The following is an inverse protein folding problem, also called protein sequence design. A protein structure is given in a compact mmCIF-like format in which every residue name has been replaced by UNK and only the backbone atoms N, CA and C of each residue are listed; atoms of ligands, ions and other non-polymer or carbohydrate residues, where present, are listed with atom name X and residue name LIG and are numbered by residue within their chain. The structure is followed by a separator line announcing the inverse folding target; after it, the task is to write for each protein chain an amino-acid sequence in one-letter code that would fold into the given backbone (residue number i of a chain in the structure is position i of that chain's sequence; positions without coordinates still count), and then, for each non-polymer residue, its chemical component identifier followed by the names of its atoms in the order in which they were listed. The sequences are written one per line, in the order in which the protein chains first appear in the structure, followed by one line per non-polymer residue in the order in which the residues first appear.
data_IF_658433628188
#
_entry.id   IF_658433628188
#
_cell.length_a   1.000
_cell.length_b   1.000
_cell.length_c   1.000
_cell.angle_alpha   90.00
_cell.angle_beta   90.00
_cell.angle_gamma   90.00
#
_symmetry.space_group_name_H-M   'P 1'
#
loop_
_entity.id
_entity.type
_entity.pdbx_description
1 polymer ?
#
# COMPACT_ATOMS: atom_id res chain seq x y z
N UNK A 1 -46.56 -57.28 6.73
CA UNK A 1 -45.49 -56.85 7.83
C UNK A 1 -44.41 -56.11 6.40
N UNK A 2 -44.34 -54.69 6.97
CA UNK A 2 -44.00 -53.58 7.30
C UNK A 2 -42.30 -54.06 7.70
N UNK A 3 -41.16 -53.70 7.23
CA UNK A 3 -40.44 -52.64 8.39
C UNK A 3 -39.63 -52.18 7.05
N UNK A 4 -39.17 -50.46 7.59
CA UNK A 4 -37.95 -50.11 7.10
C UNK A 4 -37.15 -49.84 5.90
N UNK A 5 -36.99 -49.00 5.19
CA UNK A 5 -36.56 -47.56 5.50
C UNK A 5 -35.18 -47.36 5.55
N UNK A 6 -34.51 -46.74 4.57
CA UNK A 6 -33.64 -46.52 3.70
C UNK A 6 -33.52 -44.94 2.83
N UNK A 7 -33.95 -44.01 3.45
CA UNK A 7 -33.95 -42.66 3.31
C UNK A 7 -32.38 -42.42 2.56
N UNK A 8 -31.65 -42.42 1.54
CA UNK A 8 -30.34 -42.28 1.60
C UNK A 8 -30.36 -40.66 1.48
N UNK A 9 -29.29 -40.34 2.55
CA UNK A 9 -29.33 -38.79 2.47
C UNK A 9 -29.00 -38.04 1.78
N UNK A 10 -29.04 -36.90 1.01
CA UNK A 10 -28.18 -35.88 0.50
C UNK A 10 -27.02 -35.00 0.69
N UNK A 11 -25.98 -35.70 0.26
CA UNK A 11 -24.76 -34.70 0.72
C UNK A 11 -24.30 -33.63 -0.27
N UNK A 12 -25.34 -32.34 -0.42
CA UNK A 12 -24.91 -31.08 -1.02
C UNK A 12 -23.41 -30.98 -0.50
N UNK A 13 -22.73 -31.28 -1.19
CA UNK A 13 -21.15 -31.17 -1.50
C UNK A 13 -21.36 -29.68 -2.40
N UNK A 14 -22.27 -28.65 -1.75
CA UNK A 14 -21.61 -27.27 -2.19
C UNK A 14 -20.84 -26.82 -1.50
N UNK A 15 -19.15 -27.43 -2.23
CA UNK A 15 -18.01 -26.85 -2.11
C UNK A 15 -18.39 -25.06 -2.46
N UNK A 16 -18.30 -24.45 -1.47
CA UNK A 16 -18.15 -22.73 -1.51
C UNK A 16 -17.04 -22.76 -1.94
N UNK A 17 -16.72 -22.50 -3.56
CA UNK A 17 -15.84 -21.87 -3.86
C UNK A 17 -15.32 -20.61 -3.34
N UNK A 18 -14.85 -19.73 -2.26
CA UNK A 18 -14.40 -19.03 -1.94
C UNK A 18 -13.72 -18.69 -3.59
N UNK A 19 -14.46 -18.06 -4.32
CA UNK A 19 -13.71 -17.89 -5.60
C UNK A 19 -12.99 -16.41 -4.54
N UNK A 20 -11.46 -16.27 -4.70
CA UNK A 20 -10.86 -15.69 -4.54
C UNK A 20 -10.94 -14.67 -5.56
N UNK A 21 -11.65 -14.02 -5.71
CA UNK A 21 -11.42 -12.99 -6.65
C UNK A 21 -10.65 -12.24 -6.56
N UNK A 22 -9.80 -11.91 -7.14
CA UNK A 22 -8.67 -11.01 -7.12
C UNK A 22 -9.63 -9.30 -6.86
N UNK A 23 -9.41 -8.43 -6.31
CA UNK A 23 -9.99 -7.31 -6.66
C UNK A 23 -9.18 -6.40 -7.71
N UNK A 24 -10.15 -6.00 -8.28
CA UNK A 24 -9.47 -5.51 -9.53
C UNK A 24 -9.07 -4.19 -9.00
N UNK A 25 -7.84 -3.89 -9.31
CA UNK A 25 -6.80 -2.86 -8.97
C UNK A 25 -7.21 -1.58 -9.92
N UNK A 26 -7.92 -0.44 -9.30
CA UNK A 26 -8.03 0.85 -10.31
C UNK A 26 -7.29 1.44 -10.33
N UNK A 27 -7.19 1.26 -11.89
CA UNK A 27 -5.84 1.99 -12.47
C UNK A 27 -6.05 4.00 -12.48
N UNK A 28 -5.38 4.39 -11.74
CA UNK A 28 -6.01 5.56 -11.88
C UNK A 28 -4.83 6.46 -12.88
N UNK A 29 -5.41 7.71 -14.10
CA UNK A 29 -4.91 8.42 -14.06
C UNK A 29 -3.81 9.10 -13.66
N UNK A 30 -2.82 9.05 -14.24
CA UNK A 30 -1.08 9.87 -13.19
C UNK A 30 -1.57 11.17 -13.26
N UNK A 31 -1.10 11.72 -11.78
CA UNK A 31 -1.22 13.25 -11.36
C UNK A 31 -0.12 14.28 -11.98
N UNK A 32 -0.34 15.12 -12.70
CA UNK A 32 0.80 16.17 -12.42
C UNK A 32 1.68 16.36 -11.65
N UNK A 33 2.51 16.56 -11.44
CA UNK A 33 3.67 16.92 -10.35
C UNK A 33 3.31 17.91 -10.35
N UNK A 34 3.09 18.62 -9.04
CA UNK A 34 2.96 20.34 -8.78
C UNK A 34 4.04 20.77 -9.37
N UNK A 35 4.12 22.30 -9.53
CA UNK A 35 4.75 23.38 -10.02
C UNK A 35 5.92 23.33 -8.48
N UNK A 36 7.33 23.61 -8.72
CA UNK A 36 7.81 23.77 -7.53
C UNK A 36 7.35 25.38 -6.31
N UNK A 37 7.42 24.28 -5.52
CA UNK A 37 6.68 25.66 -4.23
C UNK A 37 7.59 25.36 -2.65
N UNK A 38 7.65 26.37 -2.09
CA UNK A 38 8.28 26.19 -0.72
C UNK A 38 7.78 24.65 -0.36
N UNK A 39 8.69 23.73 0.52
CA UNK A 39 8.27 22.55 1.12
C UNK A 39 9.39 21.74 1.84
N UNK A 40 8.82 21.10 2.17
CA UNK A 40 9.74 19.44 3.03
C UNK A 40 9.78 18.67 2.14
N UNK A 41 11.32 18.07 1.79
CA UNK A 41 11.33 16.89 1.60
C UNK A 41 11.27 15.38 2.31
N UNK A 42 10.60 14.42 2.72
CA UNK A 42 10.34 13.39 3.43
C UNK A 42 11.04 12.35 2.15
N UNK A 43 11.60 10.98 2.87
CA UNK A 43 11.80 10.15 2.56
C UNK A 43 13.24 10.23 0.66
N UNK A 44 13.89 11.51 1.44
CA UNK A 44 14.56 11.40 0.25
C UNK A 44 15.75 10.38 -0.22
N UNK A 45 15.92 9.24 0.45
CA UNK A 45 16.63 7.93 0.22
C UNK A 45 16.26 7.91 -1.33
N UNK A 46 14.63 7.07 -1.10
CA UNK A 46 14.15 6.36 -1.90
C UNK A 46 13.48 6.77 -2.62
N UNK A 47 12.27 7.50 -2.45
CA UNK A 47 11.00 8.23 -3.33
C UNK A 47 10.61 9.49 -2.75
N UNK A 48 11.46 10.62 -2.66
CA UNK A 48 11.30 11.92 -2.27
C UNK A 48 9.67 12.61 -2.91
N UNK A 49 9.48 12.84 -1.49
CA UNK A 49 7.67 13.58 -1.55
C UNK A 49 7.78 14.88 -0.89
N UNK A 50 7.67 16.15 -1.78
CA UNK A 50 8.20 17.20 -1.30
C UNK A 50 6.01 17.78 -0.66
N UNK A 51 6.25 18.27 0.33
CA UNK A 51 4.89 18.41 1.51
C UNK A 51 4.97 19.65 1.48
N UNK A 52 3.70 20.58 0.92
CA UNK A 52 3.65 21.93 0.99
C UNK A 52 3.77 22.28 2.50
N UNK A 53 4.43 23.78 2.43
CA UNK A 53 4.48 23.99 3.42
C UNK A 53 3.27 24.48 4.05
N UNK A 54 2.47 24.96 3.20
CA UNK A 54 1.18 25.49 3.82
C UNK A 54 0.12 24.30 4.94
N UNK A 55 0.55 22.96 4.62
CA UNK A 55 -0.12 22.16 4.70
C UNK A 55 0.48 21.56 5.85
N UNK A 56 1.44 22.01 6.62
CA UNK A 56 2.34 21.56 7.66
C UNK A 56 2.25 22.34 8.89
N UNK A 57 0.93 23.65 8.73
CA UNK A 57 1.19 24.53 9.55
C UNK A 57 0.42 23.87 10.94
N UNK A 58 1.31 24.22 12.53
CA UNK A 58 0.91 23.18 13.70
C UNK A 58 1.45 21.37 13.66
N UNK A 59 2.37 21.36 12.51
CA UNK A 59 2.53 19.64 12.61
C UNK A 59 3.70 19.84 13.21
N UNK A 60 3.71 18.26 14.07
CA UNK A 60 5.07 18.26 14.47
C UNK A 60 5.44 16.88 14.13
N UNK A 61 7.32 16.78 13.75
CA UNK A 61 7.98 15.82 13.20
C UNK A 61 8.63 15.15 14.36
N UNK A 62 8.34 14.09 14.22
CA UNK A 62 9.09 12.92 15.35
C UNK A 62 9.95 12.17 14.41
N UNK A 63 11.23 12.52 14.38
CA UNK A 63 12.65 10.82 14.30
C UNK A 63 13.53 12.21 13.53
N UNK A 64 14.72 11.76 13.09
CA UNK A 64 15.17 12.47 12.94
C UNK A 64 15.27 13.37 11.24
N UNK A 65 13.93 12.54 10.44
CA UNK A 65 13.97 12.99 8.99
C UNK A 65 12.51 13.27 9.11
N UNK A 66 11.38 13.68 10.12
CA UNK A 66 10.28 13.34 9.83
C UNK A 66 9.41 12.24 9.46
N UNK A 67 10.21 10.70 9.86
CA UNK A 67 9.40 9.71 9.85
C UNK A 67 7.96 9.45 10.15
N UNK A 68 7.67 10.14 11.12
CA UNK A 68 6.59 10.61 11.30
C UNK A 68 6.04 12.43 12.08
N UNK A 69 4.88 12.41 10.69
CA UNK A 69 4.51 14.08 10.98
C UNK A 69 3.11 13.87 11.59
N UNK A 70 2.80 14.82 12.71
CA UNK A 70 1.26 14.28 13.25
C UNK A 70 1.18 15.94 12.81
N UNK A 71 -0.75 16.11 12.53
CA UNK A 71 -0.96 16.98 11.87
C UNK A 71 -1.93 17.47 13.40
N UNK A 72 -2.81 18.99 13.18
CA UNK A 72 -3.52 18.92 13.84
C UNK A 72 -4.81 17.88 13.91
N UNK A 73 -5.69 17.59 14.75
CA UNK A 73 -7.17 16.69 14.79
C UNK A 73 -6.80 15.49 14.63
N UNK A 74 -5.94 15.33 15.15
CA UNK A 74 -4.89 13.49 15.30
C UNK A 74 -4.77 12.91 13.49
N UNK A 75 -4.46 13.60 12.72
CA UNK A 75 -4.14 13.11 11.68
C UNK A 75 -2.61 13.18 11.88
N UNK A 76 -2.06 12.19 10.62
CA UNK A 76 -0.79 12.03 10.99
C UNK A 76 -0.42 10.82 9.51
N UNK A 77 0.80 11.16 9.27
CA UNK A 77 1.86 10.71 8.23
C UNK A 77 3.16 9.72 8.79
N UNK A 78 2.97 8.43 8.15
CA UNK A 78 3.95 7.99 8.65
C UNK A 78 4.96 7.77 7.27
N UNK A 79 6.13 7.35 7.17
CA UNK A 79 6.73 7.49 6.17
C UNK A 79 7.95 6.41 7.07
N UNK A 80 8.14 5.18 5.47
CA UNK A 80 9.18 4.70 6.02
C UNK A 80 10.01 4.25 4.54
N UNK A 81 11.21 4.16 4.03
CA UNK A 81 11.98 3.53 3.11
C UNK A 81 11.78 1.93 3.84
N UNK A 82 11.97 0.73 3.29
CA UNK A 82 12.01 -0.65 3.05
C UNK A 82 12.84 -1.28 2.45
N UNK A 83 14.49 -1.79 3.06
CA UNK A 83 15.28 -2.69 1.90
C UNK A 83 15.34 -3.67 1.87
N UNK A 84 15.61 -4.46 1.17
CA UNK A 84 16.08 -6.23 1.28
C UNK A 84 16.67 -6.22 2.84
N UNK A 85 17.49 -5.34 3.30
CA UNK A 85 18.33 -5.88 4.39
C UNK A 85 17.49 -5.74 5.73
N UNK A 86 16.73 -4.87 5.75
CA UNK A 86 15.41 -4.49 6.89
C UNK A 86 14.25 -5.40 6.86
N UNK A 87 14.46 -6.48 5.95
CA UNK A 87 13.21 -7.39 5.62
C UNK A 87 14.30 -8.97 5.73
N UNK A 88 15.37 -8.80 5.67
CA UNK A 88 15.96 -10.06 5.78
C UNK A 88 16.18 -11.08 4.49
N UNK A 89 15.47 -10.58 3.25
CA UNK A 89 15.71 -10.75 1.93
C UNK A 89 16.90 -11.01 0.74
N UNK A 90 17.27 -11.48 0.45
CA UNK A 90 18.34 -11.18 -0.74
C UNK A 90 17.52 -11.73 -2.37
N UNK A 91 16.37 -11.19 -2.56
CA UNK A 91 16.00 -11.25 -3.64
C UNK A 91 16.18 -10.34 -4.98
N UNK A 92 16.44 -10.27 -6.32
CA UNK A 92 17.13 -9.89 -7.69
C UNK A 92 15.85 -8.86 -7.46
N UNK A 93 14.66 -8.97 -7.19
CA UNK A 93 13.32 -8.27 -7.50
C UNK A 93 12.63 -7.72 -6.86
N UNK A 94 13.12 -6.90 -5.34
CA UNK A 94 12.50 -6.25 -4.48
C UNK A 94 11.25 -5.60 -4.77
N UNK A 95 11.82 -4.98 -5.39
CA UNK A 95 10.94 -3.49 -5.85
C UNK A 95 9.27 -4.07 -6.68
N UNK A 96 9.10 -5.26 -6.82
CA UNK A 96 7.84 -5.89 -7.07
C UNK A 96 7.08 -6.32 -5.94
N UNK A 97 7.37 -6.18 -4.20
CA UNK A 97 6.87 -6.61 -3.06
C UNK A 97 5.74 -5.83 -3.57
N UNK A 98 5.69 -4.69 -3.61
CA UNK A 98 4.17 -3.70 -3.69
C UNK A 98 3.24 -3.76 -4.51
N UNK A 99 3.54 -4.41 -5.76
CA UNK A 99 2.67 -5.36 -6.82
C UNK A 99 2.28 -6.42 -6.10
N UNK A 100 2.87 -7.58 -5.65
CA UNK A 100 2.64 -8.70 -5.16
C UNK A 100 1.48 -8.54 -4.15
N UNK A 101 1.80 -7.40 -3.34
CA UNK A 101 0.41 -7.29 -2.09
C UNK A 101 -0.64 -6.81 -2.41
N UNK A 102 -0.78 -6.07 -3.29
CA UNK A 102 -1.81 -5.04 -4.03
C UNK A 102 -2.32 -6.12 -5.19
N UNK A 103 -1.83 -6.69 -6.00
CA UNK A 103 -2.65 -8.04 -6.67
C UNK A 103 -2.97 -9.06 -5.92
N UNK A 104 -2.19 -9.30 -4.94
CA UNK A 104 -2.58 -10.51 -4.07
C UNK A 104 -1.91 -11.60 -5.14
N UNK A 105 -1.31 -11.61 -5.49
CA UNK A 105 -0.74 -12.99 -6.54
C UNK A 105 0.84 -13.06 -6.04
N UNK A 106 0.56 -13.93 -4.78
CA UNK A 106 1.37 -15.26 -4.24
C UNK A 106 1.87 -16.62 -4.73
N UNK A 107 1.25 -16.70 -5.94
CA UNK A 107 1.25 -17.87 -6.84
C UNK A 107 2.72 -17.75 -7.32
N UNK A 108 2.98 -17.02 -7.71
CA UNK A 108 4.33 -16.58 -8.72
C UNK A 108 5.40 -16.57 -7.83
N UNK A 109 5.22 -16.53 -6.31
CA UNK A 109 6.67 -16.57 -5.85
C UNK A 109 6.88 -18.18 -4.81
N UNK A 110 8.00 -18.02 -5.20
CA UNK A 110 8.75 -19.90 -5.33
C UNK A 110 9.83 -20.16 -4.00
N UNK A 111 9.98 -18.97 -3.07
CA UNK A 111 10.23 -18.83 -1.75
C UNK A 111 9.41 -18.69 -0.83
N UNK A 112 9.47 -19.65 -0.21
CA UNK A 112 7.76 -19.81 1.00
C UNK A 112 8.12 -19.27 2.38
N UNK A 113 9.28 -18.59 2.32
CA UNK A 113 9.45 -17.53 3.49
C UNK A 113 8.78 -15.99 3.59
N UNK A 114 9.79 -15.95 2.19
CA UNK A 114 8.87 -14.81 1.69
C UNK A 114 7.51 -14.34 1.12
N UNK A 115 7.02 -15.57 0.91
CA UNK A 115 5.35 -15.54 0.55
C UNK A 115 4.73 -15.50 1.60
N UNK A 116 4.98 -16.62 3.14
CA UNK A 116 4.84 -16.17 4.01
C UNK A 116 4.86 -14.76 4.52
N UNK A 117 5.92 -13.84 4.64
CA UNK A 117 5.67 -12.59 5.13
C UNK A 117 5.05 -11.80 4.91
N UNK A 118 4.80 -11.83 2.91
CA UNK A 118 3.81 -11.24 1.74
C UNK A 118 2.40 -11.03 2.57
N UNK A 119 2.11 -12.75 3.44
CA UNK A 119 0.37 -13.36 3.35
C UNK A 119 0.76 -12.17 4.77
N UNK A 120 1.41 -11.97 5.57
CA UNK A 120 1.27 -11.04 6.81
C UNK A 120 1.10 -9.53 6.68
N UNK A 121 1.64 -8.87 5.38
CA UNK A 121 1.86 -7.85 4.76
C UNK A 121 0.64 -7.47 4.40
N UNK A 122 -0.10 -8.21 3.60
CA UNK A 122 -1.14 -8.31 2.84
C UNK A 122 -2.65 -8.23 3.82
N UNK A 123 -2.34 -9.27 4.84
CA UNK A 123 -3.55 -8.86 6.10
C UNK A 123 -3.28 -7.92 6.73
N UNK A 124 -1.88 -7.18 6.88
CA UNK A 124 -1.68 -5.89 7.82
C UNK A 124 -2.29 -4.80 6.99
N UNK A 125 -1.85 -4.95 5.29
CA UNK A 125 -2.26 -3.84 4.75
C UNK A 125 -3.61 -3.56 3.94
N UNK A 126 -4.09 -4.56 3.88
CA UNK A 126 -5.48 -5.08 3.30
C UNK A 126 -6.50 -5.12 4.37
N UNK A 127 -5.80 -5.53 5.52
CA UNK A 127 -7.16 -5.90 7.08
C UNK A 127 -7.81 -4.61 7.13
N UNK A 128 -9.12 -5.06 8.38
CA UNK A 128 -10.60 -4.50 7.95
C UNK A 128 -10.56 -3.27 8.47
N UNK A 129 -10.55 -2.13 8.05
CA UNK A 129 -11.03 -0.74 8.63
C UNK A 129 -11.87 -0.59 7.04
N UNK A 130 -12.71 -1.53 7.38
CA UNK A 130 -13.59 -0.52 6.03
C UNK A 130 -13.72 -0.88 5.10
N UNK A 131 -13.84 -1.48 3.79
CA UNK A 131 -13.76 -1.70 2.44
C UNK A 131 -12.57 -0.52 2.09
N UNK A 132 -11.65 -0.96 1.36
CA UNK A 132 -10.80 -0.54 1.14
C UNK A 132 -10.38 -0.25 -0.28
N UNK A 133 -10.31 1.12 -1.51
CA UNK A 133 -9.99 1.11 -2.45
C UNK A 133 -8.97 0.54 -2.70
N UNK A 134 -8.60 -0.18 -3.54
CA UNK A 134 -7.37 -0.42 -4.65
C UNK A 134 -7.05 0.25 -5.45
N UNK A 135 -5.96 1.35 -5.48
CA UNK A 135 -5.67 1.81 -6.94
C UNK A 135 -4.30 1.56 -6.93
N UNK A 136 -3.82 1.96 -8.19
CA UNK A 136 -2.47 1.68 -8.79
C UNK A 136 -2.36 3.08 -9.64
N UNK A 137 -1.23 3.94 -9.58
CA UNK A 137 -1.09 5.17 -10.39
C UNK A 137 0.55 5.12 -10.40
N UNK A 138 0.74 5.19 -11.96
CA UNK A 138 2.38 5.70 -12.54
C UNK A 138 2.50 7.23 -12.42
N UNK A 139 3.74 7.96 -11.87
CA UNK A 139 4.18 9.13 -11.88
C UNK A 139 5.48 9.20 -12.38
N UNK A 140 5.74 9.57 -13.58
CA UNK A 140 7.22 9.59 -14.04
C UNK A 140 7.33 7.80 -14.57
N UNK A 141 8.09 7.18 -13.65
CA UNK A 141 8.92 6.39 -13.34
C UNK A 141 8.67 5.31 -11.91
N UNK A 142 7.94 6.46 -11.20
CA UNK A 142 7.46 5.97 -9.53
C UNK A 142 5.95 4.89 -10.26
N UNK A 143 6.29 4.23 -9.37
CA UNK A 143 4.36 3.63 -9.32
C UNK A 143 3.86 3.74 -7.77
N UNK A 144 2.86 3.89 -7.73
CA UNK A 144 2.41 4.19 -6.25
C UNK A 144 1.01 3.17 -6.23
N UNK A 145 1.17 2.66 -5.29
CA UNK A 145 0.00 1.67 -4.80
C UNK A 145 -0.63 2.22 -3.88
N UNK A 146 -2.10 1.66 -4.18
CA UNK A 146 -2.50 2.92 -3.15
C UNK A 146 -4.15 1.75 -2.70
N UNK A 147 -4.01 1.81 -1.11
CA UNK A 147 -5.09 0.75 -0.36
C UNK A 147 -6.02 2.62 0.36
N UNK A 148 -6.76 2.79 -0.04
CA UNK A 148 -7.72 3.89 0.16
C UNK A 148 -8.69 3.61 1.46
N UNK A 149 -8.46 5.03 2.53
CA UNK A 149 -9.61 4.65 3.05
C UNK A 149 -9.49 6.12 3.86
N UNK A 150 -10.90 6.85 4.03
CA UNK A 150 -10.41 7.54 5.11
C UNK A 150 -10.13 7.68 6.29
N UNK A 151 -10.38 6.54 7.19
CA UNK A 151 -9.65 6.54 8.60
C UNK A 151 -7.94 6.25 8.38
N UNK A 152 -7.71 5.55 6.77
CA UNK A 152 -6.51 5.05 7.54
C UNK A 152 -5.80 4.35 6.12
N UNK A 153 -5.17 5.31 5.26
CA UNK A 153 -4.76 4.89 3.99
C UNK A 153 -3.54 4.28 4.02
N UNK A 154 -2.65 3.46 3.00
CA UNK A 154 -1.54 2.79 2.99
C UNK A 154 -0.94 3.22 1.26
N UNK A 155 0.27 3.64 0.92
CA UNK A 155 0.47 3.96 -0.14
C UNK A 155 2.15 3.14 -0.40
N UNK A 156 2.08 2.42 -1.37
CA UNK A 156 3.41 1.80 -1.45
C UNK A 156 4.24 2.72 -2.60
N UNK A 157 5.02 3.10 -2.95
CA UNK A 157 5.98 3.90 -3.95
C UNK A 157 7.10 2.72 -4.36
N UNK A 158 7.10 2.13 -5.79
CA UNK A 158 8.45 1.49 -6.09
C UNK A 158 8.73 2.14 -7.52
N UNK A 159 9.77 2.02 -7.90
CA UNK A 159 10.85 2.62 -8.55
C UNK A 159 11.55 1.70 -9.69
N UNK A 160 11.90 1.18 -10.81
CA UNK A 160 12.76 0.78 -11.30
C UNK A 160 14.01 1.15 -11.01
N UNK A 161 14.32 2.58 -10.90
CA UNK A 161 15.64 3.34 -10.67
C UNK A 161 15.73 2.78 -9.30
N UNK A 162 15.33 2.14 -8.56
CA UNK A 162 15.66 2.02 -6.91
C UNK A 162 15.18 0.23 -6.96
N UNK A 163 15.41 -0.40 -7.57
CA UNK A 163 15.04 -1.78 -7.39
C UNK A 163 15.24 -2.49 -5.90
N UNK A 164 16.22 -2.37 -5.26
CA UNK A 164 16.37 -2.73 -3.80
C UNK A 164 15.57 -2.16 -2.89
N UNK A 165 14.41 -0.94 -2.91
CA UNK A 165 14.22 -0.56 -1.94
C UNK A 165 12.26 -0.24 -1.94
N UNK A 166 11.35 -0.16 -1.44
CA UNK A 166 10.32 0.72 -1.64
C UNK A 166 10.33 2.04 -0.60
N UNK A 167 9.02 2.88 -1.08
CA UNK A 167 8.46 3.59 0.27
C UNK A 167 7.38 3.02 0.84
N UNK A 168 7.25 3.07 2.04
CA UNK A 168 5.85 3.07 2.52
C UNK A 168 5.42 3.74 3.41
N UNK A 169 4.34 4.48 2.98
CA UNK A 169 3.11 5.58 3.91
C UNK A 169 2.38 5.24 4.08
N UNK A 170 2.04 5.49 5.31
CA UNK A 170 0.42 5.20 6.21
C UNK A 170 -0.10 6.68 6.42
N UNK A 171 -1.00 6.74 6.09
CA UNK A 171 -1.85 7.91 6.14
C UNK A 171 -3.09 7.99 7.28
N UNK A 172 -3.26 8.45 8.21
CA UNK A 172 -4.03 8.69 9.30
C UNK A 172 -5.40 9.87 8.94
N UNK A 173 -6.67 9.72 8.94
CA UNK A 173 -7.45 10.97 8.49
C UNK A 173 -7.27 11.32 7.47
N UNK A 174 -6.81 10.99 6.17
CA UNK A 174 -6.55 11.39 5.29
C UNK A 174 -7.80 11.39 3.84
N UNK A 175 -8.24 12.64 3.83
CA UNK A 175 -9.12 12.89 2.28
C UNK A 175 -8.08 12.30 1.01
N UNK A 176 -9.10 11.87 0.17
CA UNK A 176 -8.43 11.43 -1.28
C UNK A 176 -7.82 12.84 -1.90
N UNK A 177 -8.84 13.20 -1.50
CA UNK A 177 -7.84 14.91 -2.23
C UNK A 177 -6.75 15.85 -1.53
N UNK A 178 -6.34 15.61 -0.42
CA UNK A 178 -5.04 15.37 0.57
C UNK A 178 -4.38 14.71 -0.32
N UNK A 179 -4.51 13.21 0.04
CA UNK A 179 -3.36 12.54 -0.58
C UNK A 179 -3.46 13.15 -2.13
N UNK A 180 -3.93 13.15 -2.86
CA UNK A 180 -3.80 13.27 -4.16
C UNK A 180 -2.98 14.87 -4.50
N UNK A 181 -3.39 15.92 -3.95
CA UNK A 181 -2.51 17.28 -3.35
C UNK A 181 -1.38 17.47 -2.81
N UNK A 182 -1.37 16.73 -1.82
CA UNK A 182 -0.17 16.75 -0.64
C UNK A 182 0.99 15.73 -0.90
N UNK A 183 0.48 14.63 -1.27
CA UNK A 183 1.38 13.44 -1.07
C UNK A 183 1.85 12.94 -3.07
N UNK A 184 0.73 12.44 -3.49
CA UNK A 184 0.84 12.54 -5.46
C UNK A 184 1.38 13.29 -6.01
N UNK A 185 0.96 14.65 -6.40
CA UNK A 185 1.69 15.60 -6.12
C UNK A 185 2.89 16.10 -6.03
N UNK A 186 3.16 15.70 -5.19
CA UNK A 186 4.82 16.15 -4.22
C UNK A 186 5.81 14.39 -4.31
N UNK A 187 5.27 14.00 -5.39
CA UNK A 187 6.35 12.54 -5.62
C UNK A 187 7.37 13.45 -6.11
N UNK A 188 8.82 13.47 -6.36
CA UNK A 188 9.70 13.99 -7.45
C UNK A 188 10.21 12.89 -8.13
N UNK A 189 9.84 13.38 -9.02
CA UNK A 189 10.81 12.12 -10.40
C UNK A 189 12.41 12.37 -10.06
N UNK A 190 12.76 11.32 -10.21
CA UNK A 190 14.66 12.08 -10.36
C UNK A 190 15.21 11.41 -11.82
#
# INVERSE_FOLDING_TARGET
MKYIGRTALIILLSLSEIACASQDLNVLVPVEARAATSGITINRTAHPIMLPLGTLAGATFIGSEGELIVYEGNKGLYASVVTQEDWGTTLADFHRVPEYVFKRDLASIHDPEFRKELEGIILITLEPAVEKVLSVMTIGKITAYIAFNPEKSIIMLSSPDKPDLFTRLVLNRFSWEEIENEILKGIKEH
#
